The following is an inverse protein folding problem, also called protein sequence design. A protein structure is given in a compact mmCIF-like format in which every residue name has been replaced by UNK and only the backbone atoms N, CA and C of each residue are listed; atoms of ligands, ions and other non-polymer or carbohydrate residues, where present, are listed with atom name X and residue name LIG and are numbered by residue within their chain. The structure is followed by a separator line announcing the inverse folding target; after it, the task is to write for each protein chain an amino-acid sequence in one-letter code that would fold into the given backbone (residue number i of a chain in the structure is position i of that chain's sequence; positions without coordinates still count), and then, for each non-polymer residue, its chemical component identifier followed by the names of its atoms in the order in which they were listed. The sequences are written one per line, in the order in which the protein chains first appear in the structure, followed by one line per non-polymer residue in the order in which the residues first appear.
data_IF_485875783677
#
_entry.id   IF_485875783677
#
_cell.length_a   1.000
_cell.length_b   1.000
_cell.length_c   1.000
_cell.angle_alpha   90.00
_cell.angle_beta   90.00
_cell.angle_gamma   90.00
#
_symmetry.space_group_name_H-M   'P 1'
#
loop_
_entity.id
_entity.type
_entity.pdbx_description
1 polymer ?
#
# COMPACT_ATOMS: atom_id res chain seq x y z
N UNK A 1 -12.58 5.84 6.62
CA UNK A 1 -11.20 6.80 6.55
C UNK A 1 -10.89 7.01 5.53
N UNK A 2 -10.77 8.42 4.90
CA UNK A 2 -9.34 8.37 3.98
C UNK A 2 -7.87 8.99 4.51
N UNK A 3 -7.20 8.30 3.42
CA UNK A 3 -5.66 8.76 3.30
C UNK A 3 -4.69 9.14 2.45
N UNK A 4 -4.24 10.57 2.18
CA UNK A 4 -3.50 10.51 0.94
C UNK A 4 -2.16 10.49 1.50
N UNK A 5 -1.35 10.02 0.24
CA UNK A 5 -0.34 9.87 0.33
C UNK A 5 0.63 9.01 -0.98
N UNK A 6 1.90 8.87 -0.66
CA UNK A 6 2.53 8.11 -1.92
C UNK A 6 2.56 6.49 -1.48
N UNK A 7 2.11 6.14 -3.02
CA UNK A 7 2.87 4.56 -2.73
C UNK A 7 4.05 4.46 -3.62
N UNK A 8 4.65 3.38 -2.31
CA UNK A 8 5.75 2.99 -2.65
C UNK A 8 6.19 1.74 -2.42
N UNK A 9 7.26 1.05 -3.35
CA UNK A 9 7.32 -0.50 -3.53
C UNK A 9 8.95 -0.60 -2.66
N UNK A 10 8.70 -1.50 -1.57
CA UNK A 10 9.60 -1.69 -0.91
C UNK A 10 10.31 -3.76 -0.77
N UNK A 11 11.28 -3.56 -0.35
CA UNK A 11 11.44 -5.21 -0.44
C UNK A 11 11.86 -5.36 1.36
N UNK A 12 11.10 -6.31 1.62
CA UNK A 12 11.56 -6.78 2.88
C UNK A 12 11.71 -7.80 3.80
N UNK A 13 12.95 -8.02 4.75
CA UNK A 13 13.46 -8.87 4.48
C UNK A 13 14.64 -9.59 3.80
N UNK A 14 15.43 -8.26 3.10
CA UNK A 14 16.14 -8.65 1.88
C UNK A 14 17.71 -9.61 2.48
N UNK A 15 17.44 -10.33 1.38
CA UNK A 15 18.60 -11.38 1.93
C UNK A 15 18.61 -12.43 2.75
N UNK A 16 16.97 -12.91 2.83
CA UNK A 16 16.56 -13.89 3.70
C UNK A 16 15.58 -14.80 2.64
N UNK A 17 14.82 -16.02 2.87
CA UNK A 17 14.31 -16.78 2.28
C UNK A 17 12.65 -16.52 2.66
N UNK A 18 12.60 -14.63 3.42
CA UNK A 18 11.47 -14.48 3.11
C UNK A 18 11.63 -12.94 2.60
N UNK A 19 12.23 -12.85 1.87
CA UNK A 19 12.32 -11.46 1.14
C UNK A 19 11.38 -11.44 0.52
N UNK A 20 10.67 -10.48 0.32
CA UNK A 20 9.50 -10.07 -0.87
C UNK A 20 9.29 -8.90 -0.99
N UNK A 21 8.72 -8.16 -1.80
CA UNK A 21 7.78 -6.53 -2.15
C UNK A 21 6.91 -6.52 -1.29
N UNK A 22 6.51 -5.04 -0.79
CA UNK A 22 5.68 -4.93 0.02
C UNK A 22 4.99 -3.35 -0.86
N UNK A 23 3.94 -2.73 -1.34
CA UNK A 23 3.27 -1.76 -1.39
C UNK A 23 3.03 -1.31 -0.06
N UNK A 24 3.80 -0.17 0.26
CA UNK A 24 3.35 0.92 1.36
C UNK A 24 2.74 2.35 0.79
N UNK A 25 1.69 2.71 1.36
CA UNK A 25 1.43 3.94 1.58
C UNK A 25 1.89 4.94 2.40
N UNK A 26 2.73 5.83 2.31
CA UNK A 26 3.62 7.03 3.04
C UNK A 26 2.69 8.10 3.23
N UNK A 27 1.84 8.63 4.20
CA UNK A 27 0.52 9.51 4.52
C UNK A 27 1.52 10.13 5.64
N UNK A 28 0.50 11.33 5.61
CA UNK A 28 1.20 12.62 6.83
C UNK A 28 0.91 11.96 8.50
N UNK A 29 -0.09 10.57 8.76
CA UNK A 29 -0.18 10.07 9.75
C UNK A 29 0.82 8.34 9.50
N UNK A 30 1.63 8.86 8.79
CA UNK A 30 2.41 7.49 9.32
C UNK A 30 2.65 6.87 7.91
N UNK A 31 3.49 5.39 7.79
CA UNK A 31 3.69 4.53 6.90
C UNK A 31 3.05 3.12 7.04
N UNK A 32 1.66 2.35 6.24
CA UNK A 32 1.24 1.65 6.33
C UNK A 32 1.36 0.37 5.17
N UNK A 33 1.25 -0.63 4.94
CA UNK A 33 0.97 -1.49 4.08
C UNK A 33 -0.07 -1.65 3.41
N UNK A 34 0.33 -1.30 2.38
CA UNK A 34 -1.12 -1.38 1.37
C UNK A 34 -1.58 -2.35 1.15
N UNK A 35 -2.98 -2.34 1.30
CA UNK A 35 -3.87 -3.59 0.95
C UNK A 35 -5.05 -3.14 0.21
N UNK A 36 -5.29 -3.86 -0.95
CA UNK A 36 -7.06 -3.54 -1.28
C UNK A 36 -7.88 -4.50 -0.64
N UNK A 37 -9.38 -4.57 -0.24
CA UNK A 37 -9.96 -5.18 0.51
C UNK A 37 -10.31 -6.49 -0.79
N UNK A 38 -10.07 -8.10 0.15
CA UNK A 38 -10.37 -8.90 -0.97
C UNK A 38 -9.16 -9.28 -1.49
N UNK A 39 -8.50 -8.83 -1.58
CA UNK A 39 -7.24 -9.16 -2.98
C UNK A 39 -5.76 -9.48 -2.39
N UNK A 40 -5.25 -10.43 -2.46
CA UNK A 40 -3.74 -10.85 -2.29
C UNK A 40 -2.67 -9.43 -2.25
N UNK A 41 -2.63 -8.81 -1.37
CA UNK A 41 -1.85 -7.76 -1.41
C UNK A 41 0.26 -8.10 -1.87
N UNK A 42 0.18 -9.43 -2.45
CA UNK A 42 1.45 -9.60 -2.63
C UNK A 42 1.58 -10.27 -4.52
N UNK A 43 0.26 -9.80 -4.77
CA UNK A 43 -0.28 -10.70 -6.22
C UNK A 43 -1.21 -9.37 -6.84
N UNK A 44 -1.30 -8.20 -6.25
CA UNK A 44 -2.37 -7.17 -6.62
C UNK A 44 -1.68 -6.20 -7.86
N UNK A 45 -1.58 -6.72 -8.85
CA UNK A 45 -0.95 -5.71 -10.03
C UNK A 45 -1.51 -4.31 -10.15
N UNK A 46 -2.41 -4.05 -9.91
CA UNK A 46 -3.13 -2.82 -9.35
C UNK A 46 -2.38 -1.98 -8.32
N UNK A 47 -2.12 -2.67 -7.55
CA UNK A 47 -1.00 -2.10 -6.06
C UNK A 47 0.01 -1.40 -6.78
N UNK A 48 0.81 -2.52 -7.57
CA UNK A 48 2.21 -2.65 -8.17
C UNK A 48 2.05 -1.38 -9.09
N UNK A 49 1.39 -1.22 -9.69
CA UNK A 49 0.80 -0.49 -10.76
C UNK A 49 0.96 1.51 -10.38
N UNK A 50 0.34 1.18 -8.87
CA UNK A 50 0.35 2.31 -8.32
C UNK A 50 1.77 3.28 -7.76
N UNK A 51 2.70 1.76 -7.73
CA UNK A 51 3.90 2.09 -7.24
C UNK A 51 4.22 4.14 -7.28
N UNK A 52 4.85 4.54 -6.94
CA UNK A 52 5.63 5.77 -7.31
C UNK A 52 4.55 7.03 -7.84
N UNK A 53 3.09 6.61 -7.41
CA UNK A 53 1.82 7.73 -7.44
C UNK A 53 1.19 8.32 -6.40
N UNK A 54 0.71 9.28 -6.39
CA UNK A 54 0.20 10.10 -5.00
C UNK A 54 -1.24 9.54 -5.41
N UNK A 55 -1.65 8.75 -4.30
CA UNK A 55 -3.42 8.56 -3.98
C UNK A 55 -3.86 9.53 -2.94
N UNK A 56 -5.18 8.72 -3.26
CA UNK A 56 -6.57 9.00 -1.60
C UNK A 56 -6.62 7.66 -1.75
N UNK A 57 -6.66 7.08 -1.14
CA UNK A 57 -7.58 6.07 -0.98
C UNK A 57 -8.42 6.16 0.69
N UNK A 58 -9.31 5.40 0.49
CA UNK A 58 -10.60 5.02 1.50
C UNK A 58 -10.62 3.81 1.83
N UNK A 59 -10.48 3.49 3.03
CA UNK A 59 -10.25 2.01 3.63
C UNK A 59 -10.49 2.48 5.55
N UNK A 60 -9.58 1.28 5.91
CA UNK A 60 -9.89 1.01 7.42
C UNK A 60 -7.96 0.70 7.31
N UNK A 61 -7.64 0.97 8.70
CA UNK A 61 -6.47 0.66 9.57
C UNK A 61 -6.81 -0.59 10.12
N UNK A 62 -5.66 -1.39 10.01
CA UNK A 62 -5.83 -2.94 11.06
C UNK A 62 -3.83 -2.91 11.06
N UNK A 63 -3.95 -2.55 12.28
CA UNK A 63 -2.26 -2.99 12.50
C UNK A 63 -1.47 -1.96 12.10
N UNK A 64 -0.45 -2.46 11.12
CA UNK A 64 0.46 -1.67 10.26
C UNK A 64 -0.13 -1.84 9.10
N UNK A 65 -1.50 -1.90 8.44
CA UNK A 65 -1.99 -2.14 7.32
C UNK A 65 -3.46 -1.21 7.15
N UNK A 66 -3.40 -0.75 5.78
CA UNK A 66 -4.63 0.16 5.57
C UNK A 66 -4.52 -0.59 4.28
N UNK A 67 -6.25 -1.23 4.73
CA UNK A 67 -6.75 -1.36 3.68
C UNK A 67 -7.99 -0.81 2.96
N UNK A 68 -8.10 -0.68 1.52
CA UNK A 68 -8.31 0.05 0.87
C UNK A 68 -9.47 -0.65 -0.17
N UNK A 69 -10.37 0.26 0.09
CA UNK A 69 -11.38 -0.74 -1.07
C UNK A 69 -11.78 0.33 -1.85
N UNK A 70 -11.53 1.87 -1.97
CA UNK A 70 -11.71 2.81 -2.97
C UNK A 70 -10.53 3.78 -3.17
N UNK A 71 -10.30 4.39 -4.32
CA UNK A 71 -9.13 4.89 -4.16
C UNK A 71 -8.94 6.01 -5.53
N UNK A 72 -8.41 7.22 -5.49
CA UNK A 72 -8.40 7.86 -6.80
C UNK A 72 -6.74 8.16 -6.82
N UNK A 73 -6.13 8.24 -8.11
CA UNK A 73 -4.98 8.62 -8.06
C UNK A 73 -4.96 10.42 -8.33
N UNK A 74 -3.87 10.66 -7.52
CA UNK A 74 -3.60 12.52 -7.79
C UNK A 74 -2.71 12.79 -8.41
N UNK A 75 -1.60 12.07 -8.45
CA UNK A 75 -0.45 12.18 -9.32
C UNK A 75 0.31 10.94 -10.12
#
# INVERSE_FOLDING_TARGET
MKFRGRVTKKVLYSGTKSEHEAITLTAKEGEFKLRRKGENAFEDDILISLAGKEIEGDGVIRGNQFIMDKWVVIE
#
